data_IF_649632556247
#
_entry.id   IF_649632556247
#
_cell.length_a   1.000
_cell.length_b   1.000
_cell.length_c   1.000
_cell.angle_alpha   90.00
_cell.angle_beta   90.00
_cell.angle_gamma   90.00
#
_symmetry.space_group_name_H-M   'P 1'
#
loop_
_entity.id
_entity.type
_entity.pdbx_description
1 polymer ?
#
# COMPACT_ATOMS: atom_id res chain seq x y z
N UNK A 1 83.39 -59.89 -1.14
CA UNK A 1 81.97 -60.42 -0.61
C UNK A 1 80.79 -60.81 -2.48
N UNK A 2 80.83 -61.61 -2.44
CA UNK A 2 79.92 -62.32 -3.67
C UNK A 2 78.70 -62.26 -3.19
N UNK A 3 78.16 -61.16 -4.37
CA UNK A 3 76.42 -61.36 -3.91
C UNK A 3 75.86 -62.59 -3.85
N UNK A 4 75.11 -63.15 -3.42
CA UNK A 4 74.22 -63.91 -3.71
C UNK A 4 73.33 -63.67 -3.92
N UNK A 5 73.38 -63.81 -5.39
CA UNK A 5 72.35 -63.69 -6.49
C UNK A 5 71.15 -64.51 -5.91
N UNK A 6 70.00 -64.38 -5.46
CA UNK A 6 68.87 -65.73 -4.77
C UNK A 6 68.05 -65.23 -6.32
N UNK A 7 68.57 -66.04 -7.14
CA UNK A 7 67.74 -66.45 -8.64
C UNK A 7 66.70 -66.98 -8.37
N UNK A 8 65.89 -66.37 -8.17
CA UNK A 8 64.43 -67.56 -8.27
C UNK A 8 64.34 -68.66 -9.79
N UNK A 9 64.48 -70.12 -9.27
CA UNK A 9 63.90 -70.58 -9.96
C UNK A 9 62.84 -70.62 -10.94
N UNK A 10 63.55 -70.38 -12.75
CA UNK A 10 62.65 -70.01 -13.72
C UNK A 10 60.47 -70.27 -13.03
N UNK A 11 60.69 -71.73 -13.00
CA UNK A 11 59.09 -71.71 -12.90
C UNK A 11 58.41 -70.93 -11.54
N UNK A 12 59.12 -70.30 -10.73
CA UNK A 12 58.83 -69.30 -9.69
C UNK A 12 59.06 -68.19 -10.13
N UNK A 13 59.42 -67.68 -10.93
CA UNK A 13 59.40 -66.31 -11.28
C UNK A 13 58.40 -66.36 -12.96
N UNK A 14 58.26 -67.37 -13.27
CA UNK A 14 57.06 -67.41 -14.22
C UNK A 14 55.39 -66.92 -14.06
N UNK A 15 55.68 -68.04 -12.82
CA UNK A 15 54.41 -68.19 -11.78
C UNK A 15 54.37 -66.42 -11.20
N UNK A 16 55.05 -65.91 -10.76
CA UNK A 16 54.91 -64.86 -10.14
C UNK A 16 54.55 -63.71 -10.77
N UNK A 17 55.49 -63.69 -12.24
CA UNK A 17 55.13 -62.56 -13.31
C UNK A 17 53.76 -63.42 -13.71
N UNK A 18 53.09 -64.23 -14.08
CA UNK A 18 51.53 -64.37 -14.02
C UNK A 18 50.99 -63.98 -13.25
N UNK A 19 50.93 -63.66 -12.26
CA UNK A 19 50.29 -63.50 -10.78
C UNK A 19 50.01 -61.85 -10.79
N UNK A 20 51.29 -61.30 -11.44
CA UNK A 20 51.54 -59.75 -11.35
C UNK A 20 50.73 -59.37 -12.33
N UNK A 21 51.37 -59.90 -13.66
CA UNK A 21 50.83 -59.42 -14.87
C UNK A 21 48.85 -59.66 -15.04
N UNK A 22 48.77 -60.86 -14.50
CA UNK A 22 47.07 -61.05 -13.97
C UNK A 22 46.70 -59.31 -13.12
N UNK A 23 46.95 -59.15 -11.99
CA UNK A 23 46.80 -58.46 -11.18
C UNK A 23 47.00 -57.26 -12.02
N UNK A 24 47.58 -56.63 -12.46
CA UNK A 24 47.63 -55.61 -13.58
C UNK A 24 46.74 -55.49 -14.57
N UNK A 25 46.10 -56.28 -15.24
CA UNK A 25 45.83 -56.15 -16.49
C UNK A 25 44.38 -56.19 -15.49
N UNK A 26 44.04 -56.88 -14.22
CA UNK A 26 42.31 -56.29 -13.22
C UNK A 26 42.94 -55.18 -13.03
N UNK A 27 43.65 -54.48 -12.15
CA UNK A 27 43.79 -52.54 -12.11
C UNK A 27 43.42 -52.48 -12.71
N UNK A 28 44.02 -52.38 -14.29
CA UNK A 28 44.14 -51.40 -15.89
C UNK A 28 42.79 -51.49 -16.15
N UNK A 29 42.36 -52.46 -16.24
CA UNK A 29 40.36 -52.44 -16.63
C UNK A 29 39.93 -52.01 -15.79
N UNK A 30 39.63 -52.35 -14.33
CA UNK A 30 38.91 -51.62 -13.21
C UNK A 30 39.09 -49.64 -13.55
N UNK A 31 40.09 -49.26 -13.57
CA UNK A 31 41.04 -47.93 -13.76
C UNK A 31 40.27 -47.66 -14.99
N UNK A 32 39.89 -48.30 -16.09
CA UNK A 32 39.40 -47.97 -17.25
C UNK A 32 37.96 -47.46 -17.10
N UNK A 33 37.30 -48.81 -16.40
CA UNK A 33 35.90 -48.35 -16.32
C UNK A 33 35.36 -47.55 -14.98
N UNK A 34 36.59 -47.25 -14.34
CA UNK A 34 36.00 -46.11 -13.70
C UNK A 34 36.46 -44.33 -13.92
N UNK A 35 37.37 -44.66 -14.37
CA UNK A 35 37.37 -42.95 -15.52
C UNK A 35 36.03 -42.74 -16.78
N UNK A 36 36.00 -44.05 -17.28
CA UNK A 36 34.85 -44.19 -18.43
C UNK A 36 32.92 -43.73 -17.47
N UNK A 37 33.02 -44.46 -16.49
CA UNK A 37 31.98 -43.97 -15.59
C UNK A 37 32.06 -42.73 -15.16
N UNK A 38 33.05 -42.15 -14.52
CA UNK A 38 33.35 -40.54 -14.17
C UNK A 38 33.27 -39.96 -15.10
N UNK A 39 33.55 -39.88 -16.41
CA UNK A 39 33.57 -39.14 -17.35
C UNK A 39 31.65 -39.22 -18.19
N UNK A 40 31.09 -40.18 -17.72
CA UNK A 40 29.47 -40.22 -18.41
C UNK A 40 28.83 -39.68 -16.80
N UNK A 41 29.06 -39.77 -15.71
CA UNK A 41 28.50 -38.61 -14.93
C UNK A 41 28.88 -37.73 -14.76
N UNK A 42 29.85 -36.78 -15.23
CA UNK A 42 29.93 -35.75 -15.59
C UNK A 42 29.52 -34.67 -16.38
N UNK A 43 29.07 -35.82 -17.63
CA UNK A 43 28.54 -35.75 -19.13
C UNK A 43 27.07 -35.05 -18.23
N UNK A 44 26.72 -36.00 -17.67
CA UNK A 44 25.26 -35.80 -17.59
C UNK A 44 24.77 -34.50 -16.61
N UNK A 45 25.63 -34.53 -15.46
CA UNK A 45 25.95 -33.63 -15.18
C UNK A 45 25.70 -32.45 -15.42
N UNK A 46 26.66 -31.78 -16.79
CA UNK A 46 26.66 -31.01 -17.12
C UNK A 46 25.65 -30.62 -18.10
N UNK A 47 25.08 -31.82 -18.72
CA UNK A 47 23.82 -31.49 -19.66
C UNK A 47 22.53 -31.03 -18.80
N UNK A 48 22.22 -31.75 -17.34
CA UNK A 48 21.72 -31.22 -16.58
C UNK A 48 21.82 -29.89 -16.43
N UNK A 49 22.92 -29.20 -15.35
CA UNK A 49 23.49 -27.83 -15.60
C UNK A 49 23.20 -27.02 -16.92
N UNK A 50 23.43 -27.28 -18.00
CA UNK A 50 23.03 -26.46 -19.49
C UNK A 50 21.54 -26.28 -19.65
N UNK A 51 20.86 -27.39 -19.76
CA UNK A 51 19.39 -26.79 -19.79
C UNK A 51 18.85 -25.90 -18.54
N UNK A 52 18.83 -25.92 -17.55
CA UNK A 52 19.17 -25.39 -16.50
C UNK A 52 19.65 -23.53 -16.63
N UNK A 53 20.64 -23.49 -17.01
CA UNK A 53 20.91 -22.46 -17.74
C UNK A 53 20.40 -21.65 -19.07
N UNK A 54 20.30 -22.33 -20.16
CA UNK A 54 19.65 -22.05 -21.12
C UNK A 54 18.27 -21.62 -20.65
N UNK A 55 17.01 -22.16 -19.62
CA UNK A 55 15.98 -21.78 -19.26
C UNK A 55 16.22 -20.64 -18.19
N UNK A 56 17.77 -19.94 -17.49
CA UNK A 56 17.50 -19.36 -17.06
C UNK A 56 18.12 -18.00 -17.45
N UNK A 57 19.15 -18.37 -18.96
CA UNK A 57 19.02 -17.14 -20.11
C UNK A 57 18.12 -16.73 -20.62
N UNK A 58 17.27 -17.77 -20.98
CA UNK A 58 15.88 -17.20 -21.65
C UNK A 58 14.92 -16.17 -20.73
N UNK A 59 14.94 -16.40 -19.47
CA UNK A 59 14.25 -15.15 -18.82
C UNK A 59 14.79 -14.23 -18.25
N UNK A 60 16.07 -14.21 -18.54
CA UNK A 60 16.71 -12.83 -17.95
C UNK A 60 16.57 -11.51 -17.74
N UNK A 61 15.43 -11.26 -19.01
CA UNK A 61 15.15 -9.82 -19.47
C UNK A 61 13.43 -10.08 -19.56
N UNK A 62 13.32 -10.63 -18.40
CA UNK A 62 11.45 -10.71 -18.23
C UNK A 62 11.06 -9.76 -17.43
N UNK A 63 10.35 -9.09 -17.68
CA UNK A 63 9.72 -8.23 -16.53
C UNK A 63 8.45 -8.54 -15.59
N UNK A 64 8.23 -10.22 -16.21
CA UNK A 64 6.91 -10.65 -15.65
C UNK A 64 7.48 -11.12 -13.77
N UNK A 65 7.97 -9.62 -13.22
CA UNK A 65 8.91 -10.19 -11.80
C UNK A 65 8.17 -11.62 -10.81
N UNK A 66 7.24 -11.47 -10.16
CA UNK A 66 6.64 -12.54 -9.56
C UNK A 66 6.85 -13.57 -10.13
N UNK A 67 6.09 -14.19 -11.16
CA UNK A 67 6.58 -15.53 -11.76
C UNK A 67 7.86 -16.00 -12.29
N UNK A 68 8.75 -14.92 -12.51
CA UNK A 68 9.82 -15.03 -12.95
C UNK A 68 10.80 -15.32 -11.45
N UNK A 69 10.96 -14.79 -10.09
CA UNK A 69 11.04 -14.86 -9.24
C UNK A 69 11.30 -16.12 -8.65
N UNK A 70 9.88 -16.94 -8.92
CA UNK A 70 9.85 -18.15 -8.36
C UNK A 70 10.23 -18.99 -9.64
N UNK A 71 10.01 -19.31 -10.52
CA UNK A 71 11.07 -20.19 -11.69
C UNK A 71 12.45 -19.61 -11.49
N UNK A 72 12.87 -18.87 -10.85
CA UNK A 72 14.60 -18.81 -10.62
C UNK A 72 14.97 -19.54 -9.08
N UNK A 73 14.04 -19.56 -8.13
CA UNK A 73 14.14 -20.00 -7.06
C UNK A 73 13.62 -21.46 -7.52
N UNK A 74 13.42 -21.69 -8.48
CA UNK A 74 12.93 -23.75 -8.36
C UNK A 74 14.14 -24.06 -9.68
N UNK A 75 14.83 -22.96 -10.11
CA UNK A 75 16.00 -23.58 -11.23
C UNK A 75 16.55 -23.68 -9.85
N UNK A 76 17.20 -22.52 -9.16
CA UNK A 76 18.44 -22.71 -7.93
C UNK A 76 17.90 -24.37 -7.52
N UNK A 77 16.47 -24.46 -6.59
CA UNK A 77 17.16 -25.65 -6.00
C UNK A 77 17.17 -26.59 -7.17
N UNK A 78 16.65 -27.12 -8.38
CA UNK A 78 17.55 -27.76 -9.12
C UNK A 78 18.62 -28.05 -9.63
N UNK A 79 19.10 -26.83 -9.46
CA UNK A 79 21.04 -26.83 -9.66
C UNK A 79 21.29 -27.31 -8.26
N UNK A 80 21.24 -26.94 -7.24
CA UNK A 80 21.56 -27.92 -5.91
C UNK A 80 20.83 -29.10 -5.79
N UNK A 81 19.97 -29.44 -6.43
CA UNK A 81 20.30 -31.49 -6.53
C UNK A 81 20.84 -31.72 -7.77
N UNK A 82 21.30 -31.21 -8.63
CA UNK A 82 22.22 -31.85 -10.02
C UNK A 82 23.33 -32.39 -9.72
N UNK A 83 23.83 -33.85 -9.99
CA UNK A 83 24.99 -34.27 -9.58
C UNK A 83 26.20 -32.80 -9.98
N UNK A 84 27.00 -33.39 -9.34
CA UNK A 84 28.42 -32.77 -9.42
C UNK A 84 29.20 -33.22 -10.39
N UNK A 85 29.58 -32.56 -11.49
CA UNK A 85 30.32 -32.57 -12.34
C UNK A 85 32.14 -32.04 -12.31
N UNK A 86 32.78 -32.09 -13.91
CA UNK A 86 34.26 -31.90 -13.09
C UNK A 86 34.40 -30.26 -12.60
N UNK A 87 35.00 -29.91 -11.43
CA UNK A 87 35.20 -29.04 -10.76
C UNK A 87 35.76 -27.42 -11.96
N UNK A 88 36.01 -27.62 -12.83
CA UNK A 88 36.20 -26.64 -14.06
C UNK A 88 34.93 -26.27 -15.41
N UNK A 89 34.15 -27.16 -15.05
CA UNK A 89 33.10 -27.22 -15.73
C UNK A 89 32.05 -26.86 -14.86
N UNK A 90 32.04 -27.45 -13.72
CA UNK A 90 30.58 -26.71 -13.01
C UNK A 90 31.20 -25.45 -12.66
N UNK A 91 32.04 -24.51 -12.53
CA UNK A 91 32.68 -23.38 -12.12
C UNK A 91 32.48 -22.52 -12.72
N UNK A 92 32.18 -22.77 -14.62
CA UNK A 92 32.01 -22.24 -15.31
C UNK A 92 30.53 -21.88 -15.34
N UNK A 93 29.96 -22.87 -15.47
CA UNK A 93 28.28 -23.57 -15.89
C UNK A 93 27.52 -22.14 -14.31
N UNK A 94 28.34 -22.59 -13.37
CA UNK A 94 27.62 -21.69 -12.08
C UNK A 94 27.88 -20.16 -12.45
N UNK A 95 28.96 -19.77 -13.07
CA UNK A 95 28.90 -18.34 -13.34
C UNK A 95 27.85 -17.51 -14.26
N UNK A 96 28.21 -18.49 -15.49
CA UNK A 96 26.64 -18.52 -16.33
C UNK A 96 25.24 -18.23 -15.50
N UNK A 97 25.09 -19.09 -14.88
CA UNK A 97 23.48 -19.38 -14.14
C UNK A 97 23.73 -18.19 -13.75
N UNK A 98 24.60 -18.01 -12.81
CA UNK A 98 24.63 -16.41 -11.74
C UNK A 98 24.58 -15.39 -12.68
N UNK A 99 25.29 -15.31 -13.28
CA UNK A 99 25.03 -13.96 -14.53
C UNK A 99 23.73 -13.66 -14.77
N UNK A 100 22.93 -14.91 -15.45
CA UNK A 100 21.47 -15.14 -15.86
C UNK A 100 20.37 -14.20 -14.94
N UNK A 101 20.86 -14.44 -13.85
CA UNK A 101 20.31 -14.35 -12.62
C UNK A 101 20.59 -12.91 -12.39
N UNK A 102 21.99 -12.72 -12.04
CA UNK A 102 22.46 -10.88 -11.98
C UNK A 102 21.67 -10.19 -12.62
N UNK A 103 21.65 -10.48 -13.97
CA UNK A 103 20.72 -9.39 -14.61
C UNK A 103 19.17 -9.12 -14.57
N UNK A 104 18.40 -10.39 -14.57
CA UNK A 104 17.40 -10.41 -13.83
C UNK A 104 16.89 -9.48 -12.83
N UNK A 105 18.14 -9.92 -11.51
CA UNK A 105 17.72 -9.06 -10.54
C UNK A 105 18.17 -7.88 -10.13
N UNK A 106 19.23 -7.10 -11.14
CA UNK A 106 19.61 -6.16 -11.50
C UNK A 106 18.32 -5.06 -12.00
N UNK A 107 17.70 -5.37 -13.07
CA UNK A 107 16.72 -4.61 -14.00
C UNK A 107 15.56 -4.90 -13.00
N UNK A 108 14.93 -6.09 -12.13
CA UNK A 108 14.08 -5.91 -10.87
C UNK A 108 14.17 -4.67 -9.85
N UNK A 109 15.09 -4.78 -9.68
CA UNK A 109 15.70 -3.91 -8.63
C UNK A 109 15.79 -2.26 -8.47
N UNK A 110 16.45 -2.24 -9.90
CA UNK A 110 16.43 -0.42 -10.44
C UNK A 110 14.93 0.08 -10.65
N UNK A 111 13.85 -1.11 -11.60
CA UNK A 111 12.56 -0.98 -11.36
C UNK A 111 11.67 -0.69 -9.97
N UNK A 112 11.81 -1.17 -8.91
CA UNK A 112 11.31 -0.70 -7.89
C UNK A 112 12.17 0.52 -7.20
N UNK A 113 13.51 0.98 -7.62
CA UNK A 113 14.25 1.88 -6.68
C UNK A 113 13.42 3.01 -7.34
N UNK A 114 13.45 2.60 -9.09
CA UNK A 114 12.24 3.81 -9.82
C UNK A 114 11.17 4.26 -9.29
N UNK A 115 9.99 3.47 -9.16
CA UNK A 115 8.69 3.11 -8.47
C UNK A 115 8.56 3.76 -7.14
N UNK A 116 9.83 3.37 -5.80
CA UNK A 116 9.91 4.42 -4.52
C UNK A 116 10.04 5.83 -4.92
N UNK A 117 11.18 5.62 -5.94
CA UNK A 117 11.82 6.92 -5.98
C UNK A 117 10.46 8.33 -6.64
N UNK A 118 9.76 7.63 -7.33
CA UNK A 118 8.82 8.05 -7.94
C UNK A 118 7.52 8.31 -6.95
N UNK A 119 7.31 7.38 -6.16
CA UNK A 119 6.07 7.95 -4.66
C UNK A 119 7.15 8.41 -3.20
N UNK A 120 8.22 8.54 -3.35
CA UNK A 120 8.80 9.65 -3.01
C UNK A 120 8.33 10.88 -3.26
N UNK A 121 8.73 11.13 -4.17
CA UNK A 121 8.05 12.31 -4.87
C UNK A 121 6.77 12.83 -4.53
N UNK A 122 5.98 12.21 -5.23
CA UNK A 122 4.46 11.99 -5.27
C UNK A 122 3.77 12.20 -3.61
N UNK A 123 4.40 11.84 -2.77
CA UNK A 123 4.82 12.05 -1.22
C UNK A 123 5.19 13.33 -0.97
N UNK A 124 5.85 13.81 -1.38
CA UNK A 124 6.70 15.32 -0.87
C UNK A 124 5.21 16.08 -1.56
N UNK A 125 4.07 15.79 -2.69
CA UNK A 125 3.74 17.19 -3.65
C UNK A 125 2.34 16.71 -2.13
N UNK A 126 2.20 15.77 -2.00
CA UNK A 126 0.63 15.47 -1.12
C UNK A 126 0.83 16.08 0.16
N UNK A 127 1.95 16.23 0.54
CA UNK A 127 2.21 16.70 1.91
C UNK A 127 1.82 17.74 1.94
N UNK A 128 2.70 19.08 0.93
CA UNK A 128 2.51 20.40 0.89
C UNK A 128 0.50 20.46 0.31
N UNK A 129 0.18 19.78 -0.18
CA UNK A 129 -1.32 19.67 -0.58
C UNK A 129 -1.95 19.77 1.02
N UNK A 130 -1.25 18.91 1.80
CA UNK A 130 -2.18 18.87 3.04
C UNK A 130 -2.11 20.10 4.29
N UNK A 131 -0.71 20.68 3.82
CA UNK A 131 -0.64 21.67 4.25
C UNK A 131 -1.30 22.82 4.17
N UNK A 132 -1.63 23.10 2.94
CA UNK A 132 -2.76 24.11 2.05
C UNK A 132 -3.90 23.50 2.82
N UNK A 133 -4.40 22.40 2.77
CA UNK A 133 -5.79 21.96 2.89
C UNK A 133 -6.15 22.06 4.43
N UNK A 134 -4.81 21.82 5.67
CA UNK A 134 -4.96 22.10 6.96
C UNK A 134 -5.17 23.73 6.94
N UNK A 135 -4.84 24.26 6.08
CA UNK A 135 -4.96 26.12 6.32
C UNK A 135 -6.38 26.51 6.13
N UNK A 136 -7.15 25.75 5.34
CA UNK A 136 -8.98 26.20 5.07
C UNK A 136 -9.37 26.72 6.32
N UNK A 137 -10.12 27.31 6.29
CA UNK A 137 -11.13 27.66 7.18
C UNK A 137 -12.59 28.00 6.96
N UNK A 138 -13.32 26.92 6.89
CA UNK A 138 -14.62 26.74 6.51
C UNK A 138 -15.48 27.89 7.02
N UNK A 139 -15.27 27.82 8.13
CA UNK A 139 -15.69 28.82 9.04
C UNK A 139 -15.99 30.04 9.14
N UNK A 140 -15.19 30.95 7.79
CA UNK A 140 -15.02 32.09 7.45
C UNK A 140 -15.22 32.54 6.24
N UNK A 141 -14.79 31.81 5.34
CA UNK A 141 -15.54 31.20 3.92
C UNK A 141 -15.89 30.23 3.69
N UNK A 142 -16.86 29.42 3.62
CA UNK A 142 -17.48 28.15 3.04
C UNK A 142 -17.53 27.73 1.83
N UNK A 143 -17.52 29.10 1.01
CA UNK A 143 -17.74 28.57 -0.67
C UNK A 143 -16.20 28.68 -1.05
N UNK A 144 -14.89 29.70 -0.49
CA UNK A 144 -13.72 29.48 -1.08
C UNK A 144 -12.78 28.39 -0.40
N UNK A 145 -13.58 27.83 1.09
CA UNK A 145 -13.13 26.59 1.33
C UNK A 145 -13.42 25.28 0.69
N UNK A 146 -14.61 25.21 0.07
CA UNK A 146 -14.78 23.97 -1.24
C UNK A 146 -14.43 24.33 -2.21
N UNK A 147 -13.85 25.27 -2.79
CA UNK A 147 -13.55 25.77 -4.42
C UNK A 147 -11.70 25.11 -3.71
N UNK A 148 -11.75 25.90 -3.04
CA UNK A 148 -10.04 25.35 -2.51
C UNK A 148 -10.01 23.60 -2.64
N UNK A 149 -10.40 23.11 -1.61
CA UNK A 149 -10.44 21.96 -0.82
C UNK A 149 -10.87 20.72 -2.94
N UNK A 150 -11.64 21.43 -3.23
CA UNK A 150 -11.67 20.75 -4.80
C UNK A 150 -10.74 20.74 -5.63
N UNK A 151 -9.86 21.71 -5.91
CA UNK A 151 -8.50 22.06 -6.41
C UNK A 151 -7.89 21.34 -5.97
N UNK A 152 -7.64 20.78 -4.50
CA UNK A 152 -6.58 20.08 -3.43
C UNK A 152 -7.10 18.79 -3.96
N UNK A 153 -8.25 18.39 -4.08
CA UNK A 153 -8.25 16.63 -4.36
C UNK A 153 -8.08 16.57 -5.54
N UNK A 154 -8.12 17.21 -7.08
CA UNK A 154 -7.97 17.12 -8.00
C UNK A 154 -6.62 16.88 -8.28
N UNK A 155 -5.32 17.87 -7.95
CA UNK A 155 -3.95 17.93 -7.38
C UNK A 155 -4.02 16.56 -6.88
N UNK A 156 -4.53 16.30 -5.87
CA UNK A 156 -3.98 14.82 -4.84
C UNK A 156 -4.11 13.69 -5.86
N UNK A 157 -5.43 13.47 -6.56
CA UNK A 157 -5.40 12.63 -7.73
C UNK A 157 -4.25 12.48 -8.67
N UNK A 158 -3.88 13.41 -9.29
CA UNK A 158 -2.79 13.68 -9.98
C UNK A 158 -1.70 13.54 -9.52
N UNK A 159 -1.34 13.91 -7.67
CA UNK A 159 0.08 13.24 -7.79
C UNK A 159 0.22 11.91 -7.59
N UNK A 160 -0.56 11.33 -7.54
CA UNK A 160 -0.73 9.96 -8.05
C UNK A 160 -0.57 8.71 -6.50
N UNK A 161 0.24 8.03 -6.70
CA UNK A 161 0.62 6.83 -5.40
C UNK A 161 1.77 7.32 -4.63
N UNK A 162 1.52 6.79 -3.58
CA UNK A 162 2.82 7.47 -2.50
C UNK A 162 3.60 5.97 -1.71
N UNK A 163 4.32 5.87 -0.87
CA UNK A 163 5.04 4.69 -0.13
C UNK A 163 3.73 4.11 0.62
N UNK A 164 3.38 2.64 0.80
CA UNK A 164 2.43 2.15 1.14
C UNK A 164 2.54 2.32 3.17
N UNK A 165 3.66 2.92 3.52
CA UNK A 165 3.78 3.11 4.77
C UNK A 165 3.17 4.11 5.38
N UNK A 166 3.19 5.46 4.23
CA UNK A 166 2.37 6.96 4.57
C UNK A 166 0.87 6.82 4.21
N UNK A 167 0.69 5.90 3.17
CA UNK A 167 -1.06 5.88 2.59
C UNK A 167 -1.54 6.26 3.53
N UNK A 168 -1.78 5.42 4.67
CA UNK A 168 -2.72 5.37 5.64
C UNK A 168 -2.95 6.89 6.34
N UNK A 169 -1.16 7.51 6.70
CA UNK A 169 -1.56 8.49 7.13
C UNK A 169 -2.11 10.14 6.45
N UNK A 170 -1.81 10.36 5.26
CA UNK A 170 -1.75 10.95 4.42
C UNK A 170 -3.53 11.18 3.87
N UNK A 171 -3.79 10.27 3.83
CA UNK A 171 -5.53 9.81 3.85
C UNK A 171 -6.41 10.11 4.96
N UNK A 172 -5.98 9.83 6.05
CA UNK A 172 -6.77 9.94 7.47
C UNK A 172 -6.59 11.77 7.53
N UNK A 173 -5.32 12.43 7.53
CA UNK A 173 -5.25 13.74 7.50
C UNK A 173 -5.91 14.61 6.40
N UNK A 174 -6.12 13.90 5.34
CA UNK A 174 -7.05 14.80 3.85
C UNK A 174 -8.51 14.56 4.60
N UNK A 175 -8.64 13.02 5.04
CA UNK A 175 -10.51 13.06 5.10
C UNK A 175 -10.84 13.88 6.27
N UNK A 176 -9.89 14.24 7.44
CA UNK A 176 -10.10 15.24 8.36
C UNK A 176 -10.66 16.59 7.42
N UNK A 177 -9.63 17.51 7.24
CA UNK A 177 -10.41 18.51 6.50
C UNK A 177 -11.54 18.06 5.51
N UNK A 178 -12.00 17.06 5.06
CA UNK A 178 -12.93 16.62 4.32
C UNK A 178 -14.31 17.26 4.65
N UNK A 179 -13.61 15.93 6.03
CA UNK A 179 -15.10 15.99 7.23
C UNK A 179 -15.30 17.53 8.01
N UNK A 180 -14.32 18.41 8.40
CA UNK A 180 -14.43 19.64 8.66
C UNK A 180 -15.86 20.80 7.97
N UNK A 181 -14.80 20.39 6.71
CA UNK A 181 -15.46 21.53 5.39
C UNK A 181 -17.14 20.74 5.17
N UNK A 182 -17.01 19.52 5.35
CA UNK A 182 -18.43 18.78 4.68
C UNK A 182 -19.52 19.11 6.13
N UNK A 183 -19.08 19.10 7.62
CA UNK A 183 -19.77 19.71 8.94
C UNK A 183 -20.17 21.44 9.20
N UNK A 184 -19.02 21.85 8.07
CA UNK A 184 -19.30 23.35 8.33
C UNK A 184 -20.63 23.29 7.11
N UNK A 185 -21.01 22.70 6.02
CA UNK A 185 -21.69 22.61 5.03
C UNK A 185 -22.85 22.65 5.54
N UNK A 186 -23.22 21.70 6.56
CA UNK A 186 -24.10 20.85 6.99
C UNK A 186 -24.54 22.24 8.39
N UNK A 187 -23.69 22.82 8.63
CA UNK A 187 -23.86 23.80 9.86
C UNK A 187 -25.06 24.97 8.84
N UNK A 188 -24.08 25.63 7.91
CA UNK A 188 -24.49 26.35 7.31
C UNK A 188 -26.16 26.66 6.59
N UNK A 189 -26.40 25.12 6.11
CA UNK A 189 -27.95 24.18 5.41
C UNK A 189 -28.66 24.53 6.88
N UNK A 190 -28.11 24.05 7.78
CA UNK A 190 -29.30 24.12 8.85
C UNK A 190 -29.40 25.44 9.59
N UNK A 191 -28.72 26.58 9.45
CA UNK A 191 -28.95 28.12 9.27
C UNK A 191 -29.62 28.50 8.78
N UNK A 192 -29.82 27.89 7.18
CA UNK A 192 -30.40 28.76 6.14
C UNK A 192 -31.76 27.58 5.55
N UNK A 193 -32.00 26.95 6.21
CA UNK A 193 -33.09 26.12 5.86
C UNK A 193 -34.60 26.57 5.62
N UNK A 194 -34.55 26.54 4.76
CA UNK A 194 -36.23 27.84 4.13
C UNK A 194 -37.21 27.26 4.79
N UNK A 195 -37.01 25.66 5.73
CA UNK A 195 -38.07 24.98 6.14
C UNK A 195 -38.09 25.68 7.86
N UNK A 196 -37.07 26.07 8.22
CA UNK A 196 -36.76 26.37 9.63
C UNK A 196 -37.09 28.03 9.48
N UNK A 197 -37.00 28.96 8.55
CA UNK A 197 -37.10 29.58 8.36
C UNK A 197 -37.92 29.92 7.91
N UNK A 198 -38.72 29.43 7.72
CA UNK A 198 -40.59 29.50 7.05
C UNK A 198 -41.52 29.12 8.55
N UNK A 199 -41.15 28.04 9.03
CA UNK A 199 -41.84 28.10 10.34
C UNK A 199 -41.86 29.23 11.90
N UNK A 200 -40.49 29.82 11.20
CA UNK A 200 -40.03 30.68 12.51
C UNK A 200 -40.70 31.78 11.98
N UNK A 201 -40.94 32.19 10.80
CA UNK A 201 -41.48 33.61 10.36
C UNK A 201 -42.90 33.22 10.53
N UNK A 202 -43.64 31.99 9.94
CA UNK A 202 -44.59 31.40 10.27
C UNK A 202 -45.31 31.88 11.82
N UNK A 203 -44.32 30.87 12.82
CA UNK A 203 -45.14 31.51 14.13
C UNK A 203 -45.11 32.61 14.46
N UNK A 204 -43.92 33.50 14.49
CA UNK A 204 -43.78 34.99 14.44
C UNK A 204 -44.73 36.12 14.28
N UNK A 205 -45.58 35.79 13.05
CA UNK A 205 -46.78 35.95 12.24
C UNK A 205 -47.81 35.51 13.40
N UNK A 206 -47.94 34.49 13.17
CA UNK A 206 -49.21 33.93 14.43
C UNK A 206 -48.94 34.75 15.80
N UNK A 207 -48.09 34.92 16.74
CA UNK A 207 -47.78 35.41 17.86
C UNK A 207 -48.13 37.24 17.70
N UNK A 208 -47.83 37.76 16.41
CA UNK A 208 -47.86 39.61 16.42
C UNK A 208 -49.88 39.29 16.27
N UNK A 209 -50.53 38.59 15.73
CA UNK A 209 -52.03 38.08 15.13
C UNK A 209 -52.35 38.21 16.92
N UNK A 210 -51.65 37.14 17.72
CA UNK A 210 -52.10 37.01 18.88
C UNK A 210 -52.32 38.23 19.44
N UNK A 211 -50.91 39.11 19.95
CA UNK A 211 -50.08 39.97 20.58
C UNK A 211 -51.72 41.30 19.90
N UNK A 212 -51.73 41.22 18.94
CA UNK A 212 -52.87 42.40 18.67
C UNK A 212 -54.43 41.99 19.28
N UNK A 213 -55.03 40.54 19.22
CA UNK A 213 -55.95 40.37 19.80
C UNK A 213 -55.92 40.22 21.39
N UNK A 214 -54.97 40.55 22.22
CA UNK A 214 -54.50 40.76 23.90
C UNK A 214 -54.35 41.97 24.28
N UNK A 215 -53.86 43.25 23.46
CA UNK A 215 -54.26 44.23 23.31
C UNK A 215 -55.81 45.23 23.12
N UNK A 216 -56.73 44.75 21.94
CA UNK A 216 -57.65 44.40 21.87
C UNK A 216 -58.89 44.25 22.97
N UNK A 217 -58.23 43.04 23.77
CA UNK A 217 -58.92 42.25 25.36
C UNK A 217 -58.10 43.24 26.52
N UNK A 218 -57.08 43.53 26.55
CA UNK A 218 -56.81 45.04 27.26
C UNK A 218 -57.82 45.98 27.49
N UNK A 219 -57.78 46.81 25.86
CA UNK A 219 -58.53 48.35 25.93
C UNK A 219 -59.95 47.87 26.38
N UNK A 220 -60.35 46.17 25.95
CA UNK A 220 -61.79 46.77 26.23
C UNK A 220 -61.75 46.43 27.75
N UNK A 221 -60.97 45.33 28.60
CA UNK A 221 -60.96 45.55 29.95
C UNK A 221 -60.76 46.53 30.50
N UNK A 222 -59.77 47.89 30.27
CA UNK A 222 -59.48 48.69 30.55
C UNK A 222 -61.36 49.68 30.69
N UNK A 223 -61.73 49.59 29.49
CA UNK A 223 -63.12 50.53 29.58
C UNK A 223 -64.08 49.52 30.05
N UNK A 224 -63.84 48.61 30.22
CA UNK A 224 -64.73 48.10 32.11
C UNK A 224 -64.53 48.37 33.03
N UNK A 225 -63.38 48.95 33.61
CA UNK A 225 -63.01 49.27 34.84
C UNK A 225 -63.08 48.29 35.95
N UNK A 226 -62.76 46.80 35.43
CA UNK A 226 -62.19 45.85 37.13
C UNK A 226 -60.81 45.92 36.43
N UNK A 227 -60.32 46.27 37.59
CA UNK A 227 -58.78 45.91 38.02
C UNK A 227 -58.36 44.28 38.11
N UNK A 228 -58.93 43.62 38.76
CA UNK A 228 -58.99 42.35 38.14
C UNK A 228 -58.37 41.75 36.77
N UNK A 229 -59.67 42.12 36.18
CA UNK A 229 -59.44 41.75 34.18
C UNK A 229 -58.19 42.34 33.79
N UNK A 230 -58.23 43.62 34.33
CA UNK A 230 -57.15 44.57 33.35
C UNK A 230 -55.69 43.55 33.75
N UNK A 231 -55.16 43.55 35.28
CA UNK A 231 -54.11 43.17 35.66
C UNK A 231 -54.23 41.59 34.93
N UNK A 232 -54.75 40.51 34.68
CA UNK A 232 -55.05 39.36 33.77
C UNK A 232 -54.75 39.97 32.22
N UNK A 233 -55.70 40.62 31.98
CA UNK A 233 -55.27 41.08 30.21
C UNK A 233 -53.88 41.60 30.09
N UNK A 234 -53.38 42.00 31.13
CA UNK A 234 -51.85 42.72 31.37
C UNK A 234 -50.64 41.73 31.45
N UNK A 235 -51.08 41.10 32.44
CA UNK A 235 -50.07 39.52 32.22
C UNK A 235 -50.48 38.46 31.22
N UNK A 236 -51.48 38.49 30.35
CA UNK A 236 -51.25 37.89 29.49
C UNK A 236 -50.64 38.11 27.65
N UNK A 237 -51.21 39.11 28.06
CA UNK A 237 -50.32 40.42 27.05
C UNK A 237 -48.12 39.90 27.12
N UNK A 238 -48.20 40.44 28.34
CA UNK A 238 -46.84 40.50 28.61
C UNK A 238 -46.36 39.09 28.22
N UNK A 239 -46.77 38.13 28.78
CA UNK A 239 -46.53 36.99 28.52
C UNK A 239 -46.44 36.70 27.03
N UNK A 240 -47.32 36.96 26.24
CA UNK A 240 -47.27 36.51 24.49
C UNK A 240 -46.00 37.46 23.95
N UNK A 241 -45.55 38.52 24.33
CA UNK A 241 -44.68 39.49 24.20
C UNK A 241 -43.09 39.03 24.57
N UNK A 242 -43.39 38.40 25.66
CA UNK A 242 -41.95 37.94 26.07
C UNK A 242 -41.63 36.03 25.14
N UNK A 243 -42.85 36.00 25.04
CA UNK A 243 -42.64 34.54 24.02
C UNK A 243 -42.25 35.23 22.49
N UNK A 244 -42.89 36.01 22.13
CA UNK A 244 -41.81 36.35 21.15
C UNK A 244 -41.08 37.10 20.92
N UNK A 245 -40.16 37.76 21.54
CA UNK A 245 -39.07 37.87 22.32
C UNK A 245 -38.27 36.75 22.27
N UNK A 246 -38.42 35.69 22.42
CA UNK A 246 -37.87 34.76 22.68
C UNK A 246 -37.37 33.65 21.28
N UNK A 247 -38.73 33.85 20.42
CA UNK A 247 -38.69 33.42 19.20
C UNK A 247 -38.13 34.07 18.33
N UNK A 248 -37.94 35.52 18.14
CA UNK A 248 -37.51 36.00 17.49
C UNK A 248 -35.76 36.48 17.90
N UNK A 249 -35.46 35.90 19.13
CA UNK A 249 -33.65 35.87 19.63
C UNK A 249 -33.32 34.39 18.71
N UNK A 250 -34.05 33.45 19.59
CA UNK A 250 -33.95 32.33 18.24
C UNK A 250 -33.54 32.61 17.12
N UNK A 251 -34.54 33.26 16.39
CA UNK A 251 -34.67 33.07 14.76
C UNK A 251 -33.06 34.34 13.92
N UNK A 252 -32.65 35.16 15.25
CA UNK A 252 -31.23 35.99 14.88
C UNK A 252 -30.08 34.82 14.90
N UNK A 253 -30.36 34.13 16.20
CA UNK A 253 -29.21 33.25 16.51
C UNK A 253 -29.07 31.88 15.37
N UNK A 254 -29.87 31.93 14.39
CA UNK A 254 -29.88 30.92 13.19
C UNK A 254 -29.85 31.67 12.23
N UNK A 255 -29.19 33.10 12.15
CA UNK A 255 -28.71 33.70 11.02
C UNK A 255 -27.20 34.36 11.33
#
# INVERSE_FOLDING_TARGET
MQSEDIGLDRPTEEALWKRLSAARASFDRMRKQFFSQLDERHAEAAAQKEELIARAEAMQDSTDWGPTVRAYKDLMNQWRRAPRGSRKKDDAQWKRFKAAQDTFFAARNADLHETEAEQRKNLEVKEALLVEAEALDPGKDLDAAKSALRSIQDRWEEAGKVPRGDMRRIDDRLRAVERAVKDAEQAEWRRTDPRTKARVEGASSQLHSAIASYEEALEKARAGGDPKKIAEAEAALEARKEWLAVIERSARDLG
#
